data_IF_627008356828
#
_entry.id   IF_627008356828
#
_cell.length_a   1.000
_cell.length_b   1.000
_cell.length_c   1.000
_cell.angle_alpha   90.00
_cell.angle_beta   90.00
_cell.angle_gamma   90.00
#
_symmetry.space_group_name_H-M   'P 1'
#
loop_
_entity.id
_entity.type
_entity.pdbx_description
1 polymer ?
#
# COMPACT_ATOMS: atom_id res chain seq x y z
N UNK A 1 -2.58 -1.20 -5.53
CA UNK A 1 -2.86 -2.04 -6.88
C UNK A 1 -4.05 -2.46 -6.68
N UNK A 2 -4.67 -2.43 -8.20
CA UNK A 2 -5.68 -2.62 -9.04
C UNK A 2 -5.77 -3.43 -9.84
N UNK A 3 -6.98 -4.00 -10.30
CA UNK A 3 -6.83 -4.91 -11.34
C UNK A 3 -5.81 -5.96 -11.68
N UNK A 4 -6.10 -6.67 -10.26
CA UNK A 4 -5.36 -7.81 -10.28
C UNK A 4 -5.49 -8.94 -10.81
N UNK A 5 -5.11 -9.73 -11.39
CA UNK A 5 -5.18 -11.12 -12.98
C UNK A 5 -5.99 -11.85 -11.67
N UNK A 6 -6.99 -12.24 -11.60
CA UNK A 6 -7.57 -13.65 -11.06
C UNK A 6 -6.66 -14.87 -11.37
N UNK A 7 -5.84 -14.82 -11.62
CA UNK A 7 -4.68 -15.79 -11.37
C UNK A 7 -4.17 -15.58 -10.29
N UNK A 8 -3.46 -14.73 -10.16
CA UNK A 8 -2.61 -14.09 -8.99
C UNK A 8 -3.29 -14.42 -8.10
N UNK A 9 -2.48 -15.20 -6.97
CA UNK A 9 -2.52 -15.65 -5.49
C UNK A 9 -1.09 -15.24 -4.76
N UNK A 10 -0.45 -14.42 -4.90
CA UNK A 10 0.75 -14.43 -4.59
C UNK A 10 1.53 -13.17 -5.17
N UNK A 11 2.63 -12.41 -4.18
CA UNK A 11 2.84 -10.83 -4.61
C UNK A 11 4.47 -11.48 -4.23
N UNK A 12 5.61 -11.54 -5.19
CA UNK A 12 7.17 -11.31 -4.80
C UNK A 12 7.03 -9.98 -3.87
N UNK A 13 8.08 -10.54 -2.91
CA UNK A 13 8.57 -9.44 -2.45
C UNK A 13 9.31 -8.22 -3.49
N UNK A 14 8.98 -6.67 -3.37
CA UNK A 14 9.88 -6.14 -3.32
C UNK A 14 9.44 -5.87 -5.30
N UNK A 15 8.23 -6.21 -5.45
CA UNK A 15 7.70 -5.60 -6.95
C UNK A 15 8.03 -4.33 -7.52
N UNK A 16 8.43 -4.25 -9.07
CA UNK A 16 9.01 -2.36 -9.10
C UNK A 16 7.84 -1.64 -8.67
N UNK A 17 7.74 -0.22 -8.42
CA UNK A 17 6.80 0.63 -8.94
C UNK A 17 7.57 1.13 -9.72
N UNK A 18 5.63 0.76 -10.89
CA UNK A 18 5.64 0.84 -11.89
C UNK A 18 4.00 0.74 -11.89
N UNK A 19 3.36 1.89 -12.90
CA UNK A 19 1.94 2.18 -13.68
C UNK A 19 1.28 0.69 -13.81
N UNK A 20 2.55 -0.02 -14.05
CA UNK A 20 1.84 -1.05 -14.52
C UNK A 20 2.38 -2.15 -14.86
N UNK A 21 1.94 -3.43 -14.37
CA UNK A 21 3.02 -4.47 -14.50
C UNK A 21 3.30 -5.42 -15.40
N UNK A 22 3.98 -6.05 -15.31
CA UNK A 22 3.82 -7.28 -17.00
C UNK A 22 2.62 -8.28 -17.00
N UNK A 23 1.99 -8.37 -16.07
CA UNK A 23 0.77 -9.32 -15.42
C UNK A 23 -0.51 -8.19 -16.02
N UNK A 24 -0.40 -7.16 -15.94
CA UNK A 24 -1.45 -6.61 -16.13
C UNK A 24 -2.02 -5.68 -14.92
N UNK A 25 -1.57 -5.97 -13.88
CA UNK A 25 -1.13 -5.25 -12.62
C UNK A 25 -1.28 -3.81 -12.40
N UNK A 26 -2.46 -2.81 -11.97
CA UNK A 26 -2.03 -1.46 -12.17
C UNK A 26 -1.52 -1.23 -10.57
N UNK A 27 -0.52 -0.35 -10.76
CA UNK A 27 -0.56 0.31 -9.16
C UNK A 27 -0.90 1.98 -9.34
N UNK A 28 -1.67 2.86 -7.96
CA UNK A 28 -2.35 3.88 -8.02
C UNK A 28 -1.35 4.85 -7.31
N UNK A 29 -1.49 6.00 -6.96
CA UNK A 29 -0.80 6.95 -6.67
C UNK A 29 -0.68 6.71 -5.27
N UNK A 30 0.04 6.83 -4.18
CA UNK A 30 0.68 7.03 -3.01
C UNK A 30 0.72 8.43 -2.34
N UNK A 31 0.58 8.37 -0.86
CA UNK A 31 0.99 9.64 -0.45
C UNK A 31 2.08 10.44 -0.50
N UNK A 32 2.83 9.62 -0.57
CA UNK A 32 4.36 9.95 -2.01
C UNK A 32 4.59 10.53 -2.94
N UNK A 33 3.18 10.97 -3.52
CA UNK A 33 3.39 11.40 -5.11
C UNK A 33 3.91 10.49 -6.49
N UNK A 34 3.59 9.25 -5.85
CA UNK A 34 4.86 8.07 -6.78
C UNK A 34 3.83 6.96 -6.72
N UNK A 35 4.08 5.79 -7.81
CA UNK A 35 3.33 4.45 -7.60
C UNK A 35 3.89 3.80 -7.17
N UNK A 36 3.69 2.42 -6.15
CA UNK A 36 3.95 1.63 -5.79
C UNK A 36 4.17 1.68 -4.97
N UNK A 37 5.11 0.80 -3.68
CA UNK A 37 4.86 0.71 -2.65
C UNK A 37 6.41 1.41 -1.70
N UNK A 38 5.84 2.46 -1.19
CA UNK A 38 6.95 2.83 -0.19
C UNK A 38 6.91 2.72 0.83
N UNK A 39 8.02 1.97 1.80
CA UNK A 39 7.90 0.98 3.13
C UNK A 39 7.45 2.23 4.43
N UNK A 40 7.68 1.51 5.51
CA UNK A 40 7.29 2.39 6.93
C UNK A 40 8.53 3.18 7.05
N UNK A 41 7.85 4.87 7.30
CA UNK A 41 8.76 5.88 7.73
C UNK A 41 7.81 6.37 9.05
N UNK A 42 7.93 6.38 10.24
CA UNK A 42 7.00 6.89 10.88
C UNK A 42 8.08 7.34 11.87
N UNK A 43 7.93 8.71 11.95
CA UNK A 43 8.33 9.38 13.22
C UNK A 43 8.82 8.59 14.48
N UNK A 44 10.34 9.52 14.87
CA UNK A 44 10.77 8.45 16.28
C UNK A 44 10.05 8.44 16.94
N UNK A 45 9.83 7.12 18.45
CA UNK A 45 8.95 7.30 19.38
C UNK A 45 8.09 5.91 18.87
N UNK A 46 6.56 6.44 18.93
CA UNK A 46 5.61 6.12 18.63
C UNK A 46 5.49 5.04 18.04
N UNK A 47 5.24 3.54 17.79
CA UNK A 47 4.81 2.63 16.73
C UNK A 47 3.63 3.16 16.06
N UNK A 48 3.90 2.68 14.87
CA UNK A 48 2.77 3.08 13.41
C UNK A 48 1.86 1.91 13.32
N UNK A 49 0.53 1.89 12.46
CA UNK A 49 0.14 0.34 12.39
C UNK A 49 0.20 0.74 10.73
N UNK A 50 0.46 -0.09 10.13
CA UNK A 50 0.39 -0.05 8.90
C UNK A 50 -0.89 -1.40 8.63
N UNK A 51 -1.82 -0.77 8.02
CA UNK A 51 -2.33 -2.26 7.09
C UNK A 51 -2.34 -2.14 6.11
N UNK A 52 -2.33 -3.72 5.27
CA UNK A 52 -2.10 -4.39 3.98
C UNK A 52 -4.00 -4.94 4.08
N UNK A 53 -4.76 -4.07 3.15
CA UNK A 53 -6.28 -4.50 2.68
C UNK A 53 -6.27 -5.02 1.34
N UNK A 54 -6.96 -6.09 1.37
CA UNK A 54 -7.24 -6.79 0.18
C UNK A 54 -8.76 -7.33 -0.50
N UNK A 55 -9.00 -6.87 -1.34
CA UNK A 55 -10.45 -6.69 -1.62
C UNK A 55 -10.63 -7.49 -2.44
N UNK A 56 -11.47 -8.22 -2.44
CA UNK A 56 -12.76 -9.32 -3.69
C UNK A 56 -13.69 -8.64 -3.97
N UNK A 57 -13.58 -8.01 -5.34
CA UNK A 57 -14.67 -7.71 -6.25
C UNK A 57 -15.39 -8.04 -7.42
N UNK A 58 -16.58 -8.15 -7.49
CA UNK A 58 -17.19 -8.87 -8.79
C UNK A 58 -16.46 -8.06 -9.96
N UNK A 59 -16.30 -6.62 -10.42
CA UNK A 59 -15.74 -6.03 -11.13
C UNK A 59 -14.37 -6.10 -11.63
N UNK A 60 -14.27 -5.82 -12.80
CA UNK A 60 -12.82 -5.04 -12.88
C UNK A 60 -13.12 -3.40 -12.88
N UNK A 61 -12.18 -2.45 -12.31
CA UNK A 61 -12.37 -1.30 -12.01
C UNK A 61 -12.03 -0.32 -13.72
N UNK A 62 -10.87 -0.88 -14.03
CA UNK A 62 -10.80 -0.67 -15.61
C UNK A 62 -10.58 1.17 -15.99
N UNK A 63 -9.90 1.62 -14.58
CA UNK A 63 -9.74 2.48 -14.13
C UNK A 63 -8.71 3.54 -15.01
N UNK A 64 -8.37 4.84 -15.32
CA UNK A 64 -7.11 5.70 -15.93
C UNK A 64 -5.84 5.17 -15.00
N UNK A 65 -4.67 4.78 -15.66
CA UNK A 65 -3.43 5.26 -14.73
C UNK A 65 -3.30 6.03 -13.37
N UNK A 66 -2.79 5.89 -12.28
CA UNK A 66 -2.24 7.15 -11.52
C UNK A 66 -3.56 7.57 -10.17
N UNK A 67 -4.68 6.51 -10.37
CA UNK A 67 -5.50 7.26 -9.48
C UNK A 67 -5.16 7.29 -8.01
N UNK A 68 -5.77 7.74 -6.85
CA UNK A 68 -5.84 7.86 -5.63
C UNK A 68 -6.16 6.54 -5.23
N UNK A 69 -6.01 6.43 -3.83
CA UNK A 69 -6.86 5.57 -2.41
C UNK A 69 -8.32 5.90 -2.74
N UNK A 70 -8.90 7.00 -3.09
CA UNK A 70 -10.04 7.79 -2.76
C UNK A 70 -10.85 7.44 -3.91
N UNK A 71 -10.08 7.79 -5.10
CA UNK A 71 -10.83 6.81 -6.64
C UNK A 71 -10.69 5.55 -6.32
N UNK A 72 -9.77 4.70 -6.25
CA UNK A 72 -9.91 3.89 -5.86
C UNK A 72 -11.57 2.77 -4.84
N UNK A 73 -11.19 3.68 -3.67
CA UNK A 73 -12.62 2.99 -3.07
C UNK A 73 -13.88 3.40 -3.44
N UNK A 74 -13.92 4.82 -3.96
CA UNK A 74 -14.84 5.11 -4.62
C UNK A 74 -15.56 4.56 -5.83
N UNK A 75 -14.64 4.08 -6.79
CA UNK A 75 -15.04 2.80 -7.82
C UNK A 75 -15.31 1.62 -7.32
N UNK A 76 -14.92 1.03 -6.20
CA UNK A 76 -14.75 -0.61 -5.10
C UNK A 76 -16.80 -0.30 -4.86
N UNK A 77 -16.97 1.01 -4.54
CA UNK A 77 -18.17 0.98 -3.87
C UNK A 77 -19.77 0.13 -4.35
N UNK A 78 -19.96 -0.68 -3.59
CA UNK A 78 -20.86 -1.79 -4.24
C UNK A 78 -20.70 -2.76 -4.77
N UNK A 79 -19.58 -2.75 -5.05
CA UNK A 79 -18.70 -4.34 -5.60
C UNK A 79 -17.58 -5.11 -5.22
N UNK A 80 -17.75 -4.31 -3.66
CA UNK A 80 -16.77 -5.61 -2.73
C UNK A 80 -17.56 -6.76 -1.78
N UNK A 81 -16.93 -8.07 -2.73
CA UNK A 81 -17.89 -9.21 -2.05
C UNK A 81 -16.55 -9.86 -0.72
N UNK A 82 -15.73 -9.23 -0.72
CA UNK A 82 -14.90 -9.73 0.42
C UNK A 82 -13.82 -8.66 0.76
N UNK A 83 -13.36 -8.60 1.99
CA UNK A 83 -12.38 -7.74 2.16
C UNK A 83 -11.06 -8.68 3.57
N UNK A 84 -10.07 -8.82 3.34
CA UNK A 84 -9.10 -8.97 4.23
C UNK A 84 -8.10 -8.25 4.78
N UNK A 85 -7.56 -8.46 5.84
CA UNK A 85 -6.62 -6.86 6.77
C UNK A 85 -5.64 -7.81 7.28
N UNK A 86 -4.50 -7.45 7.14
CA UNK A 86 -3.39 -8.02 7.68
C UNK A 86 -2.39 -6.09 8.40
N UNK A 87 -2.41 -6.56 9.64
CA UNK A 87 -1.77 -5.60 9.99
C UNK A 87 -0.50 -5.13 10.40
N UNK A 88 0.24 -4.75 10.30
CA UNK A 88 2.21 -5.27 11.09
C UNK A 88 2.30 -3.66 11.98
N UNK A 89 3.08 -3.67 12.88
CA UNK A 89 3.79 -2.44 13.17
C UNK A 89 4.98 -2.26 13.18
N UNK A 90 5.64 -1.06 13.19
CA UNK A 90 6.70 -0.50 12.85
C UNK A 90 7.04 0.45 13.70
N UNK A 91 8.62 0.63 14.71
CA UNK A 91 8.71 1.60 15.38
C UNK A 91 10.13 1.67 14.64
N UNK A 92 10.04 3.51 14.64
CA UNK A 92 11.52 3.63 14.30
C UNK A 92 12.16 3.98 15.66
N UNK A 93 13.80 3.98 15.60
CA UNK A 93 14.46 4.17 17.06
C UNK A 93 14.60 5.50 17.11
N UNK A 94 14.40 5.91 18.38
CA UNK A 94 14.88 7.15 18.51
C UNK A 94 16.21 7.31 18.16
N UNK A 95 16.71 8.53 17.81
CA UNK A 95 17.76 8.80 17.99
C UNK A 95 18.89 8.99 19.37
N UNK A 96 19.77 8.05 19.46
CA UNK A 96 20.71 8.12 20.71
C UNK A 96 21.59 9.59 20.64
N UNK A 97 22.19 10.31 19.48
CA UNK A 97 22.51 11.08 19.43
C UNK A 97 22.41 12.44 20.21
N UNK A 98 20.87 12.47 20.36
CA UNK A 98 20.30 13.63 21.05
C UNK A 98 20.51 13.61 22.86
N UNK A 99 20.87 12.42 23.19
CA UNK A 99 20.75 11.99 24.57
C UNK A 99 22.43 13.29 24.87
N UNK A 100 22.24 14.15 26.22
CA UNK A 100 23.09 14.70 26.50
C UNK A 100 23.99 13.85 27.37
N UNK A 101 25.88 13.49 26.79
CA UNK A 101 26.38 12.90 27.57
C UNK A 101 27.10 13.76 28.60
N UNK A 102 26.30 13.27 30.04
CA UNK A 102 26.49 13.77 31.07
C UNK A 102 28.63 13.06 31.44
N UNK A 103 28.96 13.57 31.90
CA UNK A 103 30.79 13.98 32.22
C UNK A 103 30.45 13.46 33.72
#
# INVERSE_FOLDING_TARGET
AYDIPMTTNSFEAGLPNSETLADGLKQGLTDFHRTGYDGPCPPPGKPHRYYFKLYALDTLLNLPLKQTKTDLLSAMHGHILAEIRLMGKYKRKEDDSAKPRIL
#
